data_IF_027050647459
#
_entry.id   IF_027050647459
#
_cell.length_a   1.000
_cell.length_b   1.000
_cell.length_c   1.000
_cell.angle_alpha   90.00
_cell.angle_beta   90.00
_cell.angle_gamma   90.00
#
_symmetry.space_group_name_H-M   'P 1'
#
loop_
_entity.id
_entity.type
_entity.pdbx_description
1 polymer ?
#
# COMPACT_ATOMS: atom_id res chain seq x y z
N UNK A 1 15.55 -18.74 -12.84
CA UNK A 1 16.16 -17.16 -13.56
C UNK A 1 15.64 -16.47 -12.15
N UNK A 2 16.59 -15.04 -11.86
CA UNK A 2 16.09 -14.30 -10.97
C UNK A 2 15.84 -12.93 -12.06
N UNK A 3 14.14 -12.87 -11.58
CA UNK A 3 13.51 -11.68 -12.08
C UNK A 3 13.10 -10.84 -11.33
N UNK A 4 13.51 -9.19 -12.01
CA UNK A 4 13.05 -7.93 -11.16
C UNK A 4 12.01 -8.14 -10.72
N UNK A 5 11.30 -7.22 -9.75
CA UNK A 5 9.77 -6.89 -9.36
C UNK A 5 9.32 -6.57 -11.32
N UNK A 6 9.82 -5.83 -11.64
CA UNK A 6 9.24 -4.94 -12.55
C UNK A 6 8.91 -5.94 -13.73
N UNK A 7 9.71 -6.92 -13.80
CA UNK A 7 9.82 -7.79 -14.75
C UNK A 7 8.97 -8.64 -14.08
N UNK A 8 8.22 -9.01 -13.22
CA UNK A 8 7.74 -10.40 -12.44
C UNK A 8 5.95 -9.67 -12.87
N UNK A 9 5.71 -8.34 -12.63
CA UNK A 9 4.68 -7.73 -12.44
C UNK A 9 4.25 -7.53 -13.78
N UNK A 10 4.96 -7.31 -15.07
CA UNK A 10 4.83 -7.47 -16.47
C UNK A 10 4.25 -8.84 -16.73
N UNK A 11 5.37 -9.84 -16.70
CA UNK A 11 4.97 -11.24 -17.37
C UNK A 11 4.04 -11.94 -16.60
N UNK A 12 3.71 -11.63 -15.14
CA UNK A 12 2.51 -12.20 -14.43
C UNK A 12 0.76 -11.30 -15.33
N UNK A 13 1.01 -10.01 -15.33
CA UNK A 13 -0.16 -9.26 -16.05
C UNK A 13 -0.53 -10.09 -17.06
N UNK A 14 0.44 -9.97 -18.33
CA UNK A 14 0.20 -10.94 -19.67
C UNK A 14 -0.07 -12.25 -19.61
N UNK A 15 0.60 -13.23 -18.80
CA UNK A 15 -0.01 -14.28 -18.73
C UNK A 15 -1.60 -14.44 -18.16
N UNK A 16 -2.12 -13.75 -17.48
CA UNK A 16 -3.08 -13.85 -17.05
C UNK A 16 -3.72 -12.59 -16.85
N UNK A 17 -4.89 -11.83 -18.45
CA UNK A 17 -5.14 -10.75 -18.17
C UNK A 17 -5.95 -10.64 -17.85
N UNK A 18 -6.70 -9.09 -16.50
CA UNK A 18 -7.66 -8.86 -16.15
C UNK A 18 -8.02 -9.92 -15.18
N UNK A 19 -6.99 -10.24 -14.32
CA UNK A 19 -7.05 -11.72 -13.00
C UNK A 19 -6.11 -10.98 -11.91
N UNK A 20 -5.27 -10.32 -12.00
CA UNK A 20 -4.57 -9.93 -11.12
C UNK A 20 -4.45 -8.45 -10.23
N UNK A 21 -4.73 -9.13 -9.18
CA UNK A 21 -5.27 -7.53 -8.29
C UNK A 21 -3.70 -7.03 -7.59
N UNK A 22 -2.99 -5.95 -8.16
CA UNK A 22 -1.55 -5.48 -7.59
C UNK A 22 -1.90 -4.88 -6.26
N UNK A 23 -1.25 -5.15 -4.75
CA UNK A 23 -1.47 -4.33 -3.31
C UNK A 23 -0.08 -3.75 -3.64
N UNK A 24 0.16 -2.17 -3.49
CA UNK A 24 0.88 -1.83 -3.93
C UNK A 24 1.27 -0.96 -2.11
N UNK A 25 2.26 -1.41 -1.92
CA UNK A 25 1.89 -0.72 -0.06
C UNK A 25 3.36 -0.01 0.02
N UNK A 26 4.42 0.33 -1.00
CA UNK A 26 5.52 0.95 -1.08
C UNK A 26 5.48 1.22 -2.15
N UNK A 27 6.70 2.62 -2.25
CA UNK A 27 7.14 3.48 -3.23
C UNK A 27 6.38 2.84 -5.05
N UNK A 28 6.16 4.00 -5.55
CA UNK A 28 5.49 3.65 -6.69
C UNK A 28 6.06 3.28 -8.27
N UNK A 29 7.72 2.99 -8.15
CA UNK A 29 8.86 2.95 -8.79
C UNK A 29 8.87 1.64 -9.64
N UNK A 30 8.66 0.93 -9.15
CA UNK A 30 8.38 -0.58 -9.42
C UNK A 30 7.27 -0.90 -10.81
N UNK A 31 6.41 -0.22 -10.22
CA UNK A 31 4.65 -0.17 -10.85
C UNK A 31 5.21 0.78 -11.91
N UNK A 32 5.75 2.01 -11.89
CA UNK A 32 6.18 2.99 -12.96
C UNK A 32 6.92 2.48 -14.11
N UNK A 33 8.06 1.82 -13.78
CA UNK A 33 9.10 0.96 -14.46
C UNK A 33 8.15 -0.19 -15.25
N UNK A 34 6.77 -0.60 -14.65
CA UNK A 34 6.32 -2.08 -15.58
C UNK A 34 5.10 -1.32 -16.00
N UNK A 35 5.11 -0.45 -16.24
CA UNK A 35 4.26 0.24 -16.80
C UNK A 35 4.57 1.28 -18.11
N UNK A 36 5.84 1.61 -17.95
CA UNK A 36 6.83 1.61 -18.80
C UNK A 36 7.28 0.78 -19.92
N UNK A 37 7.36 -0.29 -19.31
CA UNK A 37 7.43 -1.48 -19.77
C UNK A 37 6.03 -2.19 -20.63
N UNK A 38 4.84 -1.82 -20.44
CA UNK A 38 4.45 -2.63 -20.70
C UNK A 38 2.73 -1.38 -20.25
N UNK A 39 2.85 -0.58 -21.69
CA UNK A 39 1.75 0.62 -21.60
C UNK A 39 0.50 0.07 -21.18
N UNK A 40 0.10 -1.26 -21.71
CA UNK A 40 -1.03 -1.72 -21.62
C UNK A 40 -1.73 -1.87 -20.32
N UNK A 41 -0.64 -2.10 -19.18
CA UNK A 41 -0.59 -2.41 -17.93
C UNK A 41 -1.77 -2.69 -17.03
N UNK A 42 -2.32 -1.05 -17.61
CA UNK A 42 -3.61 -0.91 -16.70
C UNK A 42 -4.99 -1.35 -17.06
N UNK A 43 -4.89 -2.01 -18.60
CA UNK A 43 -5.44 -2.84 -19.30
C UNK A 43 -5.42 -4.56 -18.58
N UNK A 44 -4.52 -4.71 -18.34
CA UNK A 44 -3.63 -6.00 -18.13
C UNK A 44 -4.28 -6.79 -16.74
N UNK A 45 -4.21 -5.57 -15.60
CA UNK A 45 -4.40 -5.91 -14.58
C UNK A 45 -6.40 -5.39 -13.83
N UNK A 46 -6.72 -6.22 -13.63
CA UNK A 46 -7.94 -6.21 -12.28
C UNK A 46 -8.02 -4.81 -11.73
N UNK A 47 -7.19 -4.63 -10.75
CA UNK A 47 -7.40 -3.79 -10.10
C UNK A 47 -5.80 -3.45 -9.66
N UNK A 48 -5.44 -2.38 -9.00
CA UNK A 48 -4.59 -1.88 -8.53
C UNK A 48 -5.13 -0.93 -7.16
N UNK A 49 -4.70 -1.51 -6.16
CA UNK A 49 -4.89 -1.51 -4.91
C UNK A 49 -3.61 -0.43 -4.16
N UNK A 50 -3.17 0.87 -3.81
CA UNK A 50 -2.71 1.29 -3.73
C UNK A 50 -2.47 2.69 -2.10
N UNK A 51 -1.41 1.79 -1.36
CA UNK A 51 -1.72 2.67 -0.03
C UNK A 51 -0.81 3.74 0.10
N UNK A 52 -1.85 5.20 -0.21
CA UNK A 52 -0.54 6.29 -0.18
C UNK A 52 -1.47 7.56 -0.49
N UNK A 53 -0.75 8.58 -0.41
CA UNK A 53 -1.23 10.29 -0.60
C UNK A 53 -2.32 10.37 1.07
N UNK A 54 -2.09 11.67 0.90
CA UNK A 54 -2.76 12.80 2.08
C UNK A 54 -3.41 13.37 1.64
N UNK A 55 -5.07 13.24 1.18
CA UNK A 55 -5.96 13.91 0.96
C UNK A 55 -6.69 15.17 1.37
N UNK A 56 -7.31 15.17 2.94
CA UNK A 56 -7.17 15.88 3.76
C UNK A 56 -6.74 16.28 5.49
N UNK A 57 -5.69 15.06 5.52
CA UNK A 57 -4.77 14.81 6.25
C UNK A 57 -3.28 15.68 6.21
N UNK A 58 -2.59 15.75 7.00
CA UNK A 58 -1.01 16.46 6.90
C UNK A 58 -0.82 14.35 6.76
N UNK A 59 0.23 15.04 5.63
CA UNK A 59 1.30 14.14 5.14
C UNK A 59 1.69 13.43 6.38
N UNK A 60 2.91 12.70 6.28
CA UNK A 60 3.49 11.69 7.60
C UNK A 60 5.35 11.61 6.91
N UNK A 61 5.27 12.00 5.80
CA UNK A 61 6.96 12.61 5.57
C UNK A 61 7.12 13.80 5.45
N UNK A 62 6.39 14.48 4.86
CA UNK A 62 5.85 16.13 4.97
C UNK A 62 4.46 16.81 5.39
N UNK A 63 4.71 17.77 6.09
CA UNK A 63 3.45 18.71 6.00
C UNK A 63 2.29 18.02 5.07
N UNK A 64 2.45 18.19 3.72
CA UNK A 64 1.71 17.77 2.22
C UNK A 64 2.02 16.42 2.02
N UNK A 65 2.42 16.03 2.62
CA UNK A 65 3.10 14.37 1.58
C UNK A 65 3.48 13.47 2.37
N UNK A 66 2.84 12.50 1.96
CA UNK A 66 2.53 10.76 2.30
C UNK A 66 3.72 10.45 1.61
N UNK A 67 4.42 9.26 2.61
CA UNK A 67 6.36 8.85 2.64
C UNK A 67 6.14 8.37 0.98
N UNK A 68 5.53 7.11 0.68
CA UNK A 68 5.08 6.72 -0.27
C UNK A 68 5.09 7.57 -1.38
N UNK A 69 4.20 8.40 -1.69
CA UNK A 69 4.00 9.19 -2.75
C UNK A 69 5.73 10.22 -2.58
N UNK A 70 6.08 10.97 -1.48
CA UNK A 70 7.10 11.87 -1.75
C UNK A 70 8.05 10.85 -1.56
N UNK A 71 8.88 9.40 -1.61
CA UNK A 71 9.67 9.01 -2.00
C UNK A 71 10.53 9.03 -3.70
N UNK A 72 8.78 8.29 -4.14
CA UNK A 72 8.76 8.65 -5.88
C UNK A 72 7.55 9.65 -6.54
N UNK A 73 7.65 10.98 -6.26
CA UNK A 73 6.44 11.47 -6.93
C UNK A 73 6.36 11.89 -8.07
N UNK A 74 7.53 11.23 -9.24
CA UNK A 74 6.93 11.28 -10.62
C UNK A 74 6.69 9.54 -10.51
N UNK A 75 6.66 9.03 -10.19
CA UNK A 75 6.23 7.37 -10.09
C UNK A 75 4.89 7.38 -9.96
N UNK A 76 4.56 8.18 -8.58
CA UNK A 76 3.31 7.78 -8.47
C UNK A 76 2.37 9.07 -9.30
N UNK A 77 2.54 9.75 -9.68
CA UNK A 77 2.39 11.09 -10.64
C UNK A 77 1.67 9.92 -12.15
N UNK A 78 2.96 9.11 -12.57
CA UNK A 78 2.50 8.58 -13.92
C UNK A 78 1.73 7.60 -13.69
N UNK A 79 1.91 6.59 -12.42
CA UNK A 79 1.05 5.46 -12.27
C UNK A 79 -0.57 5.85 -12.20
N UNK A 80 -0.72 6.70 -11.12
CA UNK A 80 -1.97 7.22 -10.45
C UNK A 80 -2.70 7.82 -11.84
N UNK A 81 -1.95 8.71 -12.84
CA UNK A 81 -2.62 9.15 -13.92
C UNK A 81 -2.98 7.98 -15.40
N UNK A 82 -2.12 7.22 -15.39
CA UNK A 82 -2.29 6.07 -16.01
C UNK A 82 -3.59 4.77 -15.77
N UNK A 83 -3.87 4.79 -14.53
CA UNK A 83 -5.47 4.03 -13.99
C UNK A 83 -6.24 4.59 -14.09
N UNK A 84 -5.84 5.91 -13.78
CA UNK A 84 -7.44 7.00 -13.45
C UNK A 84 -8.31 7.16 -14.48
N UNK A 85 -7.54 6.57 -16.15
CA UNK A 85 -8.31 7.08 -17.28
C UNK A 85 -8.45 5.68 -17.76
N UNK A 86 -8.38 4.37 -17.52
CA UNK A 86 -8.39 3.19 -17.98
C UNK A 86 -9.71 2.16 -17.21
N UNK A 87 -10.29 2.73 -16.43
CA UNK A 87 -10.66 1.73 -15.38
C UNK A 87 -11.73 1.45 -16.74
N UNK A 88 -12.35 -0.03 -16.39
CA UNK A 88 -13.62 -0.17 -17.12
C UNK A 88 -14.37 -1.26 -15.65
N UNK A 89 -15.71 -1.83 -16.11
CA UNK A 89 -16.14 -3.02 -15.09
C UNK A 89 -15.18 -4.50 -15.10
N UNK A 90 -14.12 -4.66 -16.03
CA UNK A 90 -13.15 -5.87 -16.11
C UNK A 90 -12.07 -5.81 -15.45
N UNK A 91 -11.27 -4.70 -15.77
CA UNK A 91 -9.91 -3.93 -15.81
C UNK A 91 -9.65 -2.61 -15.29
N UNK A 92 -8.97 -2.75 -14.84
CA UNK A 92 -7.70 -0.86 -14.33
C UNK A 92 -8.75 0.01 -13.30
N UNK A 93 -9.29 -0.90 -12.15
CA UNK A 93 -10.11 0.09 -11.34
C UNK A 93 -8.51 0.11 -10.75
N UNK A 94 -8.42 1.70 -10.35
CA UNK A 94 -7.72 1.91 -9.37
C UNK A 94 -8.26 2.19 -7.59
N UNK A 95 -7.49 1.40 -6.87
CA UNK A 95 -8.32 1.86 -5.26
C UNK A 95 -7.11 2.44 -4.30
N UNK A 96 -7.48 4.03 -3.99
CA UNK A 96 -6.40 4.30 -3.18
C UNK A 96 -6.77 4.41 -1.93
N UNK A 97 -5.80 3.89 -0.84
CA UNK A 97 -6.04 3.86 0.77
C UNK A 97 -4.97 5.13 0.97
N UNK A 98 -5.42 6.53 1.25
CA UNK A 98 -4.91 7.48 1.77
C UNK A 98 -4.50 7.26 3.29
N UNK A 99 -3.86 8.36 4.15
CA UNK A 99 -3.72 8.29 5.36
C UNK A 99 -5.06 9.22 5.99
N UNK A 100 -5.92 9.93 5.10
CA UNK A 100 -7.60 9.86 5.34
C UNK A 100 -8.05 8.79 5.83
N UNK A 101 -8.15 7.36 5.25
CA UNK A 101 -8.50 5.97 6.08
C UNK A 101 -7.65 5.37 6.98
N UNK A 102 -6.24 5.46 6.57
CA UNK A 102 -5.51 5.04 7.70
C UNK A 102 -5.19 5.04 8.85
N UNK A 103 -5.48 6.35 9.20
CA UNK A 103 -5.58 7.28 10.46
C UNK A 103 -6.90 7.22 11.13
N UNK A 104 -8.20 6.56 10.42
CA UNK A 104 -9.18 6.23 11.10
C UNK A 104 -9.50 5.95 12.79
N UNK A 105 -9.83 6.16 13.51
CA UNK A 105 -9.61 5.34 15.01
C UNK A 105 -10.10 4.07 14.75
N UNK A 106 -10.43 3.35 13.93
CA UNK A 106 -11.08 1.90 13.82
C UNK A 106 -9.89 1.48 12.61
N UNK A 107 -8.55 1.63 12.29
CA UNK A 107 -7.69 1.56 11.40
C UNK A 107 -6.39 1.12 12.67
N UNK A 108 -6.31 1.80 13.98
CA UNK A 108 -5.79 1.72 14.69
C UNK A 108 -5.54 0.46 15.27
N UNK A 109 -4.56 -0.01 15.81
CA UNK A 109 -4.79 -1.72 16.49
C UNK A 109 -3.97 -1.08 18.10
N UNK A 110 -4.73 -1.29 18.88
CA UNK A 110 -4.74 -0.81 20.85
C UNK A 110 -3.13 -2.36 21.39
N UNK A 111 -3.06 -1.81 22.28
CA UNK A 111 -2.14 -2.48 23.02
C UNK A 111 -2.70 -4.22 23.21
N UNK A 112 -3.83 -4.12 23.51
CA UNK A 112 -4.89 -5.03 24.23
C UNK A 112 -4.75 -6.42 22.88
N UNK A 113 -5.17 -5.51 22.11
CA UNK A 113 -5.75 -6.12 19.99
C UNK A 113 -4.35 -7.06 20.17
N UNK A 114 -2.63 -6.34 20.68
CA UNK A 114 -1.96 -6.92 19.98
C UNK A 114 -1.34 -7.93 20.54
N UNK A 115 -1.91 -8.00 22.25
CA UNK A 115 -1.81 -8.72 23.13
C UNK A 115 -3.12 -10.20 22.75
N UNK A 116 -4.11 -9.81 22.40
CA UNK A 116 -4.57 -11.18 21.76
C UNK A 116 -4.54 -11.56 20.87
N UNK A 117 -3.86 -10.86 19.63
CA UNK A 117 -3.20 -11.57 18.06
C UNK A 117 -1.91 -12.11 19.05
N UNK A 118 -1.25 -12.12 19.87
CA UNK A 118 -0.36 -12.41 20.23
C UNK A 118 -0.52 -14.15 20.33
N UNK A 119 -1.18 -14.56 20.50
CA UNK A 119 -1.62 -15.95 21.38
C UNK A 119 -1.98 -16.64 19.79
N UNK A 120 -2.37 -16.70 18.81
CA UNK A 120 -2.96 -17.24 18.09
C UNK A 120 -1.79 -18.39 17.05
N UNK A 121 -0.68 -17.75 17.37
CA UNK A 121 0.02 -19.16 16.87
C UNK A 121 1.39 -18.44 16.65
N UNK A 122 2.52 -18.93 15.86
CA UNK A 122 4.14 -18.61 15.92
C UNK A 122 4.19 -17.22 15.25
N UNK A 123 3.33 -16.99 13.77
CA UNK A 123 3.25 -16.30 12.76
C UNK A 123 2.55 -14.71 13.57
N UNK A 124 1.24 -14.99 14.17
CA UNK A 124 0.83 -13.79 15.15
C UNK A 124 1.83 -13.47 16.23
N UNK A 125 2.84 -14.49 16.98
CA UNK A 125 3.52 -13.76 17.68
C UNK A 125 4.88 -12.95 17.23
N UNK A 126 5.52 -13.07 15.71
CA UNK A 126 6.11 -12.65 15.11
C UNK A 126 5.89 -11.18 14.79
N UNK A 127 4.39 -10.92 14.16
CA UNK A 127 3.48 -9.90 14.07
C UNK A 127 3.97 -8.95 15.34
N UNK A 128 3.26 -9.67 16.45
CA UNK A 128 2.85 -8.79 17.96
C UNK A 128 3.99 -8.42 18.06
N UNK A 129 5.30 -9.22 17.81
CA UNK A 129 6.97 -8.48 18.22
C UNK A 129 6.79 -7.39 17.14
N UNK A 130 6.75 -7.20 16.13
CA UNK A 130 7.09 -6.83 15.10
C UNK A 130 6.36 -5.16 15.73
N UNK A 131 4.75 -5.40 15.82
CA UNK A 131 4.10 -4.04 15.83
C UNK A 131 4.38 -3.36 16.78
N UNK A 132 4.60 -4.39 18.18
CA UNK A 132 5.66 -3.91 19.13
C UNK A 132 6.18 -2.85 18.89
N UNK A 133 7.57 -3.09 18.47
CA UNK A 133 8.99 -2.76 18.33
C UNK A 133 8.94 -1.63 17.46
N UNK A 134 7.55 -1.20 16.55
CA UNK A 134 7.31 -0.57 15.72
C UNK A 134 6.48 0.88 16.63
N UNK A 135 5.90 0.35 17.65
CA UNK A 135 5.08 1.13 18.23
C UNK A 135 6.08 2.32 19.71
N UNK A 136 7.29 1.33 19.32
CA UNK A 136 8.61 1.91 20.39
C UNK A 136 8.82 2.98 19.99
N UNK A 137 9.30 2.84 18.71
CA UNK A 137 9.72 3.83 17.69
C UNK A 137 8.92 4.97 17.56
N UNK A 138 7.61 4.83 17.14
CA UNK A 138 6.55 5.30 16.52
C UNK A 138 6.06 6.42 17.82
N UNK A 139 6.50 5.91 18.62
CA UNK A 139 5.60 6.96 20.29
C UNK A 139 7.35 8.04 20.75
N UNK A 140 8.68 7.90 19.75
CA UNK A 140 9.76 8.59 19.65
C UNK A 140 9.24 9.86 18.79
N UNK A 141 9.05 9.42 18.01
CA UNK A 141 9.47 9.96 16.58
C UNK A 141 7.74 10.84 16.36
N UNK A 142 6.96 10.63 16.84
CA UNK A 142 5.55 11.17 16.79
C UNK A 142 4.89 11.23 18.11
N UNK A 143 4.43 12.82 18.69
CA UNK A 143 3.43 12.58 19.82
C UNK A 143 2.45 11.59 19.78
N UNK A 144 2.23 10.25 19.62
CA UNK A 144 0.99 9.58 19.34
C UNK A 144 0.84 8.40 20.37
N UNK A 145 -0.15 8.69 21.21
CA UNK A 145 -0.39 7.47 22.00
C UNK A 145 -0.69 6.16 21.37
N UNK A 146 -0.79 5.87 20.20
CA UNK A 146 -1.24 4.74 19.08
C UNK A 146 -0.19 4.55 18.00
N UNK A 147 0.07 3.66 17.84
CA UNK A 147 1.16 3.39 16.53
C UNK A 147 0.01 2.73 15.32
N UNK A 148 0.12 3.58 14.13
CA UNK A 148 -1.13 3.75 12.81
C UNK A 148 -0.55 2.47 12.52
N UNK A 149 -1.62 1.86 12.11
CA UNK A 149 -1.00 0.64 11.39
C UNK A 149 -1.88 0.15 9.92
N UNK A 150 -0.68 0.97 8.96
CA UNK A 150 -0.82 1.52 7.55
C UNK A 150 -0.97 0.82 6.79
N UNK A 151 -0.04 -0.78 7.49
CA UNK A 151 0.12 -2.20 6.53
C UNK A 151 -1.21 -2.90 6.70
N UNK A 152 -1.85 -2.84 7.60
CA UNK A 152 -2.57 -3.88 8.17
C UNK A 152 -3.87 -3.79 8.36
N UNK A 153 -4.42 -2.52 7.68
CA UNK A 153 -5.91 -2.71 7.53
C UNK A 153 -6.66 -2.49 6.33
N UNK A 154 -6.25 -3.36 5.45
CA UNK A 154 -7.70 -3.80 4.21
C UNK A 154 -8.24 -4.66 4.67
N UNK A 155 -9.08 -4.16 5.05
CA UNK A 155 -10.01 -5.19 5.50
C UNK A 155 -11.11 -5.43 4.00
N UNK A 156 -10.61 -6.82 4.14
CA UNK A 156 -11.68 -7.33 2.69
C UNK A 156 -12.89 -8.11 3.37
N UNK A 157 -14.24 -7.09 3.05
CA UNK A 157 -15.59 -7.81 3.34
C UNK A 157 -15.73 -8.59 1.80
#
# INVERSE_FOLDING_TARGET
>A
QVVSGTEFIVSSARARPSEITVLCFSPMTALAAALMLEPALPRLLRSLVAMGGAVRSAGNASPLAEANFLHDAWAARLVVSAFSTTASEAAGRLVLAPLDLTHLPQSLISKEEVGRIRTYGAGARLFADAWLTYQKVARRTHSMLHARAHLQQVAWR
#
